data_IF_997428846118
#
_entry.id   IF_997428846118
#
_cell.length_a   1.000
_cell.length_b   1.000
_cell.length_c   1.000
_cell.angle_alpha   90.00
_cell.angle_beta   90.00
_cell.angle_gamma   90.00
#
_symmetry.space_group_name_H-M   'P 1'
#
loop_
_entity.id
_entity.type
_entity.pdbx_description
1 polymer ?
#
# COMPACT_ATOMS: atom_id res chain seq x y z
N UNK A 1 -4.12 -33.11 24.46
CA UNK A 1 -4.41 -33.45 23.26
C UNK A 1 -5.09 -32.61 21.91
N UNK A 2 -3.92 -32.27 21.00
CA UNK A 2 -4.48 -31.32 19.97
C UNK A 2 -5.11 -32.20 18.96
N UNK A 3 -6.32 -31.40 18.49
CA UNK A 3 -7.28 -31.22 17.42
C UNK A 3 -6.19 -30.51 16.44
N UNK A 4 -4.91 -31.80 15.66
CA UNK A 4 -4.58 -31.50 14.17
C UNK A 4 -5.54 -32.19 13.18
N UNK A 5 -6.30 -31.79 12.47
CA UNK A 5 -5.92 -32.91 11.21
C UNK A 5 -4.79 -32.94 10.55
N UNK A 6 -3.74 -34.13 10.35
CA UNK A 6 -2.77 -34.40 9.21
C UNK A 6 -3.26 -34.02 7.67
N UNK A 7 -2.54 -33.88 7.49
CA UNK A 7 -2.97 -33.37 5.94
C UNK A 7 -3.36 -33.88 4.88
N UNK A 8 -3.58 -33.42 3.83
CA UNK A 8 -3.46 -33.51 2.17
C UNK A 8 -4.41 -32.95 1.27
N UNK A 9 -3.86 -32.21 0.91
CA UNK A 9 -4.56 -31.62 -0.74
C UNK A 9 -5.54 -30.74 -0.59
N UNK A 10 -6.28 -29.81 -0.63
CA UNK A 10 -7.76 -30.08 -0.68
C UNK A 10 -8.17 -28.30 -0.45
N UNK A 11 -8.62 -27.32 -1.57
CA UNK A 11 -9.41 -26.39 -1.48
C UNK A 11 -10.29 -25.58 -0.28
N UNK A 12 -9.55 -24.97 0.51
CA UNK A 12 -10.46 -24.43 1.53
C UNK A 12 -11.04 -23.46 1.20
N UNK A 13 -12.74 -24.20 0.57
CA UNK A 13 -13.65 -23.47 0.37
C UNK A 13 -14.14 -23.15 2.28
N UNK A 14 -14.35 -21.87 2.31
CA UNK A 14 -14.85 -21.03 3.05
C UNK A 14 -16.01 -20.38 3.05
N UNK A 15 -17.25 -21.53 3.72
CA UNK A 15 -18.80 -21.00 3.56
C UNK A 15 -19.19 -19.82 4.42
N UNK A 16 -18.96 -18.72 4.25
CA UNK A 16 -19.09 -17.73 5.14
C UNK A 16 -20.67 -17.31 4.75
N UNK A 17 -22.06 -17.46 5.13
CA UNK A 17 -23.15 -16.77 5.26
C UNK A 17 -23.30 -15.74 5.29
N UNK A 18 -24.25 -14.85 5.02
CA UNK A 18 -24.98 -14.06 4.81
C UNK A 18 -24.96 -12.43 5.65
N UNK A 19 -24.10 -11.43 5.68
CA UNK A 19 -24.36 -10.24 6.08
C UNK A 19 -22.86 -9.62 7.41
N UNK A 20 -22.50 -8.37 6.70
CA UNK A 20 -22.27 -7.20 7.48
C UNK A 20 -20.79 -6.81 7.35
N UNK A 21 -19.97 -6.03 6.73
CA UNK A 21 -19.08 -5.13 6.86
C UNK A 21 -17.91 -4.82 7.67
N UNK A 22 -18.06 -6.14 8.82
CA UNK A 22 -17.22 -5.72 10.15
C UNK A 22 -15.97 -7.13 10.24
N UNK A 23 -15.87 -7.51 9.18
CA UNK A 23 -14.58 -8.69 9.37
C UNK A 23 -13.02 -8.05 8.60
N UNK A 24 -13.50 -6.60 7.89
CA UNK A 24 -12.24 -6.04 7.69
C UNK A 24 -11.66 -5.16 9.11
N UNK A 25 -11.97 -5.04 10.03
CA UNK A 25 -11.16 -4.63 11.60
C UNK A 25 -10.15 -5.48 11.55
N UNK A 26 -10.26 -6.44 12.32
CA UNK A 26 -9.45 -7.32 12.61
C UNK A 26 -8.57 -7.75 11.36
N UNK A 27 -8.41 -8.40 10.50
CA UNK A 27 -7.58 -8.70 9.49
C UNK A 27 -7.02 -7.67 9.49
N UNK A 28 -7.09 -6.04 9.26
CA UNK A 28 -6.23 -4.87 9.35
C UNK A 28 -5.04 -4.99 9.90
N UNK A 29 -5.60 -5.08 11.17
CA UNK A 29 -4.40 -4.69 12.31
C UNK A 29 -3.53 -5.71 12.30
N UNK A 30 -3.83 -7.29 11.97
CA UNK A 30 -2.79 -8.04 11.76
C UNK A 30 -2.39 -7.85 10.59
N UNK A 31 -2.60 -7.68 9.93
CA UNK A 31 -1.94 -7.05 8.12
C UNK A 31 -1.16 -6.20 8.40
N UNK A 32 -1.39 -5.17 9.37
CA UNK A 32 -0.27 -4.23 9.62
C UNK A 32 0.28 -4.17 10.34
N UNK A 33 0.57 -5.24 11.20
CA UNK A 33 1.69 -5.68 12.00
C UNK A 33 2.42 -6.82 11.67
N UNK A 34 1.82 -7.33 10.49
CA UNK A 34 2.74 -7.90 9.67
C UNK A 34 3.41 -7.18 8.36
N UNK A 35 3.24 -6.05 7.78
CA UNK A 35 3.96 -5.06 7.27
C UNK A 35 4.91 -5.05 8.35
N UNK A 36 5.54 -5.16 8.53
CA UNK A 36 7.41 -5.21 9.34
C UNK A 36 7.60 -4.37 7.86
N UNK A 37 7.00 -2.92 7.20
CA UNK A 37 8.37 -2.63 6.53
C UNK A 37 9.83 -2.55 6.61
N UNK A 38 10.28 -3.69 6.76
CA UNK A 38 11.34 -4.33 7.68
C UNK A 38 12.53 -3.88 6.57
N UNK A 39 13.38 -3.24 6.92
CA UNK A 39 14.83 -2.93 6.34
C UNK A 39 15.23 -4.28 5.19
N UNK A 40 14.79 -4.68 4.32
CA UNK A 40 14.97 -5.08 2.99
C UNK A 40 16.53 -4.20 2.28
N UNK A 41 17.66 -4.42 2.89
CA UNK A 41 18.87 -3.53 2.84
C UNK A 41 18.88 -3.47 1.22
N UNK A 42 18.57 -2.58 0.49
CA UNK A 42 18.53 -1.73 -1.02
C UNK A 42 20.09 -1.52 -0.79
N UNK A 43 20.95 -1.93 -0.95
CA UNK A 43 22.31 -1.65 -1.10
C UNK A 43 22.75 -0.15 -1.17
N UNK A 44 23.14 1.17 -0.26
CA UNK A 44 23.57 2.02 -0.13
C UNK A 44 24.24 2.32 -1.34
N UNK A 45 23.65 2.73 -2.37
CA UNK A 45 25.10 3.20 -3.53
C UNK A 45 24.08 5.04 -3.97
N UNK A 46 24.90 5.87 -3.16
CA UNK A 46 24.63 7.27 -3.58
C UNK A 46 23.83 7.59 -4.47
N UNK A 47 23.26 8.22 -3.72
CA UNK A 47 21.85 9.47 -3.93
C UNK A 47 22.73 11.05 -4.45
N UNK A 48 23.31 11.13 -5.31
CA UNK A 48 23.79 12.28 -5.65
C UNK A 48 23.08 12.63 -7.08
N UNK A 49 21.94 12.91 -7.15
CA UNK A 49 21.15 13.64 -8.12
C UNK A 49 20.57 12.45 -9.44
N UNK A 50 19.57 13.16 -9.60
CA UNK A 50 19.06 12.51 -11.17
C UNK A 50 18.21 11.34 -11.26
N UNK A 51 16.75 11.63 -11.43
CA UNK A 51 15.48 10.82 -11.64
C UNK A 51 15.16 9.92 -10.31
N UNK A 52 14.16 9.91 -9.86
CA UNK A 52 13.66 8.79 -9.54
C UNK A 52 13.90 7.19 -10.10
N UNK A 53 15.09 6.33 -9.59
CA UNK A 53 14.65 4.78 -10.18
C UNK A 53 13.16 4.19 -9.83
N UNK A 54 12.82 4.40 -11.07
CA UNK A 54 10.56 3.70 -10.80
C UNK A 54 11.39 2.24 -10.80
N UNK A 55 12.79 1.71 -11.45
CA UNK A 55 12.63 0.01 -11.55
C UNK A 55 12.82 -0.23 -9.81
N UNK A 56 13.80 0.48 -9.25
CA UNK A 56 13.90 0.56 -7.53
C UNK A 56 12.26 0.86 -6.90
N UNK A 57 11.26 1.42 -7.09
CA UNK A 57 10.32 1.50 -6.35
C UNK A 57 9.61 0.17 -7.14
N UNK A 58 9.22 -0.03 -7.91
CA UNK A 58 8.34 -1.32 -8.38
C UNK A 58 9.60 -2.43 -7.57
N UNK A 59 10.59 -2.15 -7.24
CA UNK A 59 11.04 -3.64 -6.48
C UNK A 59 10.39 -3.53 -4.89
N UNK A 60 10.07 -2.59 -4.75
CA UNK A 60 9.35 -2.67 -3.28
C UNK A 60 8.16 -3.55 -3.23
N UNK A 61 7.36 -3.70 -4.42
CA UNK A 61 6.05 -5.02 -4.47
C UNK A 61 6.47 -5.96 -5.05
N UNK A 62 5.70 -7.23 -4.51
CA UNK A 62 5.70 -8.61 -5.26
C UNK A 62 4.63 -7.96 -6.54
N UNK A 63 5.45 -9.19 -7.69
CA UNK A 63 4.57 -8.45 -9.43
C UNK A 63 2.99 -8.42 -9.18
N UNK A 64 2.35 -9.45 -8.42
CA UNK A 64 0.81 -9.88 -8.45
C UNK A 64 0.54 -8.81 -7.66
N UNK A 65 0.97 -8.22 -6.64
CA UNK A 65 0.54 -7.09 -5.18
C UNK A 65 0.38 -5.80 -5.72
N UNK A 66 1.72 -5.30 -6.03
CA UNK A 66 2.05 -3.87 -6.46
C UNK A 66 0.99 -3.45 -7.52
N UNK A 67 1.45 -1.78 -7.94
CA UNK A 67 0.67 -0.82 -8.67
C UNK A 67 1.81 -0.74 -9.69
N UNK A 68 1.17 -1.04 -11.14
CA UNK A 68 1.96 -0.46 -11.84
C UNK A 68 2.48 1.16 -12.20
N UNK A 69 3.74 1.20 -11.89
CA UNK A 69 4.57 2.79 -11.71
C UNK A 69 4.80 3.26 -13.31
N UNK A 70 3.90 4.34 -13.50
CA UNK A 70 4.43 4.44 -14.74
C UNK A 70 5.41 6.12 -14.82
N UNK A 71 5.15 6.86 -13.99
CA UNK A 71 6.12 8.09 -13.97
C UNK A 71 6.21 8.32 -12.67
N UNK A 72 7.13 8.93 -11.71
CA UNK A 72 7.71 9.11 -10.49
C UNK A 72 8.05 10.60 -10.95
N UNK A 73 8.11 11.80 -10.24
CA UNK A 73 8.82 13.04 -10.14
C UNK A 73 8.66 13.60 -8.57
N UNK A 74 10.09 13.56 -7.32
CA UNK A 74 10.03 14.08 -6.36
C UNK A 74 10.90 15.02 -6.13
N UNK A 75 10.75 16.00 -5.51
CA UNK A 75 11.78 16.83 -4.78
C UNK A 75 12.22 16.12 -2.67
N UNK A 76 12.72 17.36 -2.27
CA UNK A 76 12.74 16.93 -0.79
C UNK A 76 11.87 16.61 -0.22
N UNK A 77 10.38 16.99 -0.20
CA UNK A 77 9.52 17.04 0.32
C UNK A 77 8.14 16.62 0.06
N UNK A 78 8.27 16.67 -1.80
CA UNK A 78 7.22 16.15 -2.09
C UNK A 78 7.25 14.93 -3.19
N UNK A 79 6.86 14.68 -3.86
CA UNK A 79 6.46 13.50 -4.23
C UNK A 79 5.29 13.12 -5.16
N UNK A 80 5.23 12.61 -6.25
CA UNK A 80 3.70 12.35 -7.50
C UNK A 80 4.36 11.63 -8.33
N UNK A 81 3.80 10.12 -7.79
CA UNK A 81 3.63 9.20 -8.65
C UNK A 81 2.09 8.64 -9.39
N UNK A 82 2.39 8.43 -10.36
CA UNK A 82 1.24 8.29 -11.37
C UNK A 82 1.55 6.49 -11.93
N UNK A 83 0.05 5.57 -11.39
CA UNK A 83 0.23 4.81 -11.40
C UNK A 83 -1.18 4.05 -12.17
N UNK A 84 -1.31 2.46 -12.55
CA UNK A 84 -2.32 1.92 -12.64
C UNK A 84 -2.38 0.82 -11.50
N UNK A 85 -3.67 0.21 -11.61
CA UNK A 85 -4.42 -0.64 -10.63
C UNK A 85 -3.99 -1.77 -11.89
N UNK A 86 -3.02 -2.68 -11.93
CA UNK A 86 -3.68 -3.71 -13.22
C UNK A 86 -4.37 -4.78 -12.60
N UNK A 87 -5.38 -5.28 -13.56
CA UNK A 87 -6.80 -5.73 -13.47
C UNK A 87 -6.43 -7.29 -12.89
N UNK A 88 -4.83 -8.07 -12.65
CA UNK A 88 -4.22 -8.97 -12.72
C UNK A 88 -3.74 -9.23 -11.32
N UNK A 89 -3.77 -8.20 -10.41
CA UNK A 89 -3.47 -8.41 -9.29
C UNK A 89 -4.37 -9.34 -8.03
N UNK A 90 -4.08 -10.13 -7.30
CA UNK A 90 -4.02 -11.32 -6.70
C UNK A 90 -5.70 -10.98 -5.66
N UNK A 91 -5.58 -9.51 -5.10
CA UNK A 91 -6.43 -8.59 -4.42
C UNK A 91 -7.87 -9.13 -4.77
N UNK A 92 -8.01 -9.23 -6.09
CA UNK A 92 -9.12 -9.16 -7.32
C UNK A 92 -9.71 -10.31 -7.09
N UNK A 93 -9.12 -11.72 -6.44
CA UNK A 93 -9.47 -12.76 -6.50
C UNK A 93 -9.71 -13.38 -5.08
N UNK A 94 -11.44 -13.69 -5.20
CA UNK A 94 -12.08 -14.45 -4.04
C UNK A 94 -12.46 -13.19 -2.81
N UNK A 95 -12.28 -12.26 -3.20
CA UNK A 95 -12.47 -11.12 -2.07
C UNK A 95 -13.97 -10.56 -1.83
N UNK A 96 -14.68 -10.42 -3.61
CA UNK A 96 -15.81 -9.82 -3.72
C UNK A 96 -16.42 -10.58 -4.92
N UNK A 97 -16.88 -11.41 -5.11
CA UNK A 97 -17.13 -12.38 -6.19
C UNK A 97 -17.54 -11.62 -7.44
N UNK A 98 -18.91 -10.79 -6.77
CA UNK A 98 -19.19 -10.23 -7.71
C UNK A 98 -19.22 -8.56 -8.06
N UNK A 99 -18.15 -8.28 -7.34
CA UNK A 99 -17.35 -6.41 -7.50
C UNK A 99 -15.80 -6.08 -6.75
N UNK A 100 -14.93 -7.00 -8.14
CA UNK A 100 -13.80 -6.33 -8.34
C UNK A 100 -13.22 -4.87 -7.58
N UNK A 101 -12.71 -4.79 -6.51
CA UNK A 101 -12.59 -3.63 -5.63
C UNK A 101 -10.81 -3.50 -5.31
N UNK A 102 -10.37 -2.86 -5.18
CA UNK A 102 -8.74 -2.74 -4.47
C UNK A 102 -9.02 -2.17 -3.00
N UNK A 103 -9.27 -3.30 -2.10
CA UNK A 103 -8.66 -3.19 -1.08
C UNK A 103 -8.19 -1.58 -0.41
N UNK A 104 -8.71 -0.82 0.41
CA UNK A 104 -8.43 0.58 0.99
C UNK A 104 -6.78 -0.11 1.95
N UNK A 105 -7.03 -0.85 2.22
CA UNK A 105 -5.65 -1.76 2.97
C UNK A 105 -4.11 -1.84 1.73
N UNK A 106 -4.70 -1.87 0.77
CA UNK A 106 -3.33 -2.25 -0.18
C UNK A 106 -3.31 -0.76 -0.91
N UNK A 107 -4.50 0.02 -0.58
CA UNK A 107 -4.19 1.51 -1.10
C UNK A 107 -2.64 2.23 0.39
N UNK A 108 -3.08 2.04 1.50
CA UNK A 108 -2.49 2.10 2.64
C UNK A 108 -1.20 2.09 2.69
N UNK A 109 -0.97 0.69 1.98
CA UNK A 109 0.24 -0.12 1.86
C UNK A 109 1.26 0.26 0.55
N UNK A 110 1.10 0.69 -0.33
CA UNK A 110 1.45 1.09 -1.08
C UNK A 110 1.56 2.78 -0.75
N UNK A 111 0.87 3.38 -0.49
CA UNK A 111 1.51 4.56 0.22
C UNK A 111 2.70 4.70 1.04
N UNK A 112 2.56 3.94 1.87
CA UNK A 112 3.58 3.17 3.00
C UNK A 112 4.90 2.90 2.64
N UNK A 113 4.83 2.34 1.69
CA UNK A 113 6.06 1.31 0.71
C UNK A 113 7.24 2.79 0.29
N UNK A 114 6.35 3.72 -0.41
CA UNK A 114 6.41 4.69 -1.17
C UNK A 114 7.39 5.82 -0.50
N UNK A 115 6.29 6.27 0.10
CA UNK A 115 6.69 7.17 1.43
C UNK A 115 7.58 6.98 1.89
N UNK A 116 8.15 5.61 2.49
CA UNK A 116 9.12 5.29 3.36
C UNK A 116 10.14 5.24 2.06
N UNK A 117 10.43 4.94 0.91
CA UNK A 117 11.37 4.24 0.06
C UNK A 117 12.03 6.00 -0.28
N UNK A 118 10.75 7.02 -0.35
CA UNK A 118 11.02 8.51 -1.08
C UNK A 118 11.61 9.32 -0.19
N UNK A 119 11.39 9.40 1.26
CA UNK A 119 11.73 10.67 1.99
C UNK A 119 12.05 10.17 3.55
N UNK A 120 12.21 8.74 3.77
CA UNK A 120 12.07 8.23 5.31
C UNK A 120 13.52 7.20 5.46
N UNK A 121 14.96 8.02 5.31
CA UNK A 121 16.13 7.31 5.24
C UNK A 121 16.62 6.34 6.58
N UNK A 122 15.95 7.05 7.48
CA UNK A 122 16.12 6.41 8.81
C UNK A 122 14.88 6.13 9.91
N UNK A 123 13.98 5.39 10.33
CA UNK A 123 13.01 5.53 10.73
C UNK A 123 11.92 4.34 10.28
N UNK A 124 11.31 3.78 11.70
CA UNK A 124 10.23 2.93 11.91
C UNK A 124 8.68 3.80 11.63
N UNK A 125 8.02 3.28 10.72
CA UNK A 125 6.60 3.83 10.80
C UNK A 125 5.64 3.36 12.66
N UNK A 126 4.95 4.76 12.58
CA UNK A 126 4.87 4.64 14.31
C UNK A 126 3.09 4.78 14.27
N UNK A 127 2.48 5.76 13.40
CA UNK A 127 1.07 5.49 13.55
C UNK A 127 0.78 6.09 11.68
N UNK A 128 -0.28 5.52 12.25
CA UNK A 128 -1.58 5.66 10.62
C UNK A 128 -2.81 6.73 10.99
N UNK A 129 -3.03 8.02 10.55
CA UNK A 129 -4.16 9.26 11.14
C UNK A 129 -4.75 9.79 9.65
N UNK A 130 -5.63 9.71 10.28
CA UNK A 130 -6.57 11.26 9.10
C UNK A 130 -6.87 10.18 7.57
N UNK A 131 -7.15 8.78 8.06
CA UNK A 131 -7.71 7.82 6.64
C UNK A 131 -9.15 8.31 6.37
N UNK A 132 -8.96 8.67 5.06
CA UNK A 132 -10.45 8.43 4.24
C UNK A 132 -10.45 7.87 2.77
N UNK A 133 -11.21 6.93 2.94
CA UNK A 133 -11.83 6.30 1.68
C UNK A 133 -13.09 7.15 1.00
N UNK A 134 -12.97 7.64 -0.07
CA UNK A 134 -14.16 8.28 -0.63
C UNK A 134 -14.53 7.90 -1.59
N UNK A 135 -13.96 7.10 -2.43
CA UNK A 135 -14.23 6.59 -3.52
C UNK A 135 -13.57 5.27 -3.69
N UNK A 136 -14.14 4.17 -4.43
CA UNK A 136 -13.70 2.70 -5.03
C UNK A 136 -12.95 3.12 -5.92
N UNK A 137 -12.08 2.04 -5.83
CA UNK A 137 -10.78 1.94 -6.72
C UNK A 137 -11.07 0.67 -7.64
N UNK A 138 -11.28 0.71 -8.83
CA UNK A 138 -11.67 -0.56 -9.78
C UNK A 138 -10.36 -1.06 -10.44
N UNK A 139 -10.51 -2.15 -10.90
CA UNK A 139 -9.36 -2.93 -11.57
C UNK A 139 -9.32 -1.86 -12.83
N UNK A 140 -8.20 -1.47 -13.59
CA UNK A 140 -7.31 -0.91 -14.81
C UNK A 140 -7.53 0.98 -14.48
N UNK A 141 -7.77 1.08 -12.94
CA UNK A 141 -7.92 2.49 -12.72
C UNK A 141 -6.72 2.87 -12.43
N UNK A 142 -6.55 4.30 -13.46
CA UNK A 142 -5.66 5.27 -13.65
C UNK A 142 -5.46 6.00 -12.35
N UNK A 143 -4.31 5.91 -11.57
CA UNK A 143 -4.26 7.41 -10.59
C UNK A 143 -2.84 7.76 -10.06
N UNK A 144 -2.90 9.00 -9.66
CA UNK A 144 -1.81 9.84 -9.21
C UNK A 144 -2.01 9.60 -7.71
N UNK A 145 -0.29 9.49 -6.98
CA UNK A 145 -0.50 9.04 -5.75
C UNK A 145 0.99 10.33 -5.13
N UNK A 146 -0.70 11.39 -4.53
CA UNK A 146 0.88 12.97 -3.99
C UNK A 146 0.57 12.46 -2.78
N UNK A 147 2.53 13.10 -2.78
CA UNK A 147 2.83 12.70 -1.13
C UNK A 147 3.42 14.05 -0.90
N UNK A 148 3.38 14.16 0.71
CA UNK A 148 3.78 15.28 1.01
C UNK A 148 4.91 15.26 2.27
N UNK A 149 5.72 15.30 2.56
CA UNK A 149 6.72 14.38 2.98
C UNK A 149 6.99 16.43 4.62
N UNK A 150 6.85 16.33 5.89
CA UNK A 150 6.95 17.01 7.24
C UNK A 150 8.36 16.71 7.71
N UNK A 151 9.34 17.21 7.51
CA UNK A 151 10.54 16.70 8.09
C UNK A 151 10.68 16.97 9.69
N UNK A 152 9.93 17.94 10.34
CA UNK A 152 9.86 18.53 11.74
C UNK A 152 8.73 18.00 12.43
N UNK A 153 7.63 17.55 11.78
CA UNK A 153 6.91 16.29 12.03
C UNK A 153 6.83 14.51 11.57
N UNK A 154 7.86 14.87 11.02
CA UNK A 154 7.96 13.26 10.68
C UNK A 154 6.87 12.78 10.30
N UNK A 155 6.11 13.41 9.23
CA UNK A 155 5.35 12.55 9.13
C UNK A 155 4.88 12.85 7.13
N UNK A 156 3.90 11.64 6.55
CA UNK A 156 4.31 12.21 5.12
C UNK A 156 2.39 11.81 4.95
N UNK A 157 2.24 12.77 4.28
CA UNK A 157 0.75 12.46 3.88
C UNK A 157 0.20 12.29 2.37
N UNK A 158 -0.65 11.73 2.38
CA UNK A 158 -1.02 10.82 1.04
C UNK A 158 -2.15 10.86 0.75
N UNK A 159 -2.30 11.46 -0.88
CA UNK A 159 -3.87 11.20 -1.54
C UNK A 159 -3.57 10.69 -2.87
N UNK A 160 -4.74 9.81 -3.13
CA UNK A 160 -4.96 8.74 -4.29
C UNK A 160 -5.82 9.79 -5.07
N UNK A 161 -5.54 10.11 -6.06
CA UNK A 161 -6.71 10.88 -6.80
C UNK A 161 -6.79 10.91 -8.52
N UNK A 162 -7.26 11.04 -9.57
CA UNK A 162 -7.30 11.01 -10.99
C UNK A 162 -7.73 12.32 -10.45
N UNK A 163 -8.34 12.83 -12.32
CA UNK A 163 -8.47 14.10 -12.83
C UNK A 163 -10.36 14.28 -12.06
N UNK A 164 -10.85 13.33 -11.67
CA UNK A 164 -12.31 13.40 -11.32
C UNK A 164 -12.58 13.45 -9.81
N UNK A 165 -12.03 12.24 -9.43
CA UNK A 165 -12.31 12.54 -7.54
C UNK A 165 -10.87 11.81 -7.24
N UNK A 166 -10.82 11.79 -5.74
CA UNK A 166 -10.32 11.49 -4.85
C UNK A 166 -11.09 10.29 -4.38
N UNK A 167 -9.59 9.25 -4.20
CA UNK A 167 -10.08 7.86 -3.97
C UNK A 167 -9.34 7.78 -2.24
N UNK A 168 -8.38 7.97 -1.56
CA UNK A 168 -8.52 8.18 -0.29
C UNK A 168 -6.95 9.06 0.01
N UNK A 169 -7.23 9.39 0.89
CA UNK A 169 -6.24 10.33 2.10
C UNK A 169 -5.61 9.57 3.24
N UNK A 170 -4.52 10.17 3.50
CA UNK A 170 -4.57 9.52 5.31
C UNK A 170 -2.75 10.35 5.50
N UNK A 171 -2.29 10.46 6.30
CA UNK A 171 -0.83 10.40 6.78
C UNK A 171 -0.03 9.17 7.99
N UNK A 172 0.74 9.61 7.20
CA UNK A 172 1.94 8.35 7.93
C UNK A 172 2.81 9.49 9.11
N UNK A 173 3.02 8.88 10.41
CA UNK A 173 4.38 9.40 11.13
C UNK A 173 4.71 8.29 11.47
N UNK A 174 6.63 8.64 11.31
CA UNK A 174 7.34 8.01 11.81
C UNK A 174 8.18 8.70 12.63
N UNK A 175 8.85 7.23 13.42
CA UNK A 175 10.19 7.50 14.52
C UNK A 175 11.12 7.68 14.29
N UNK A 176 12.30 8.37 14.89
CA UNK A 176 13.25 7.91 14.52
C UNK A 176 13.66 6.48 15.29
N UNK A 177 14.95 6.19 14.81
CA UNK A 177 15.46 4.77 15.44
C UNK A 177 16.04 4.64 16.79
#
# INVERSE_FOLDING_TARGET
MPWWPHGQHGTVAWQCGRFTMVYCFMCLLQYLSSLNWSTANITRRSITLLKTDIDALKALFNAQEGPTITKVSSDANSAQVTLIVDERLTWFDGHFPDHKVLPGVVQIDWAGKLAKALFVQAGRFHQLTNIKFKSMVMPGTAMQLALHYNAVKQSVTFNFSNQTESFSTGSFKFSAL
#
